data_IF_129325814209
#
_entry.id   IF_129325814209
#
_cell.length_a   1.000
_cell.length_b   1.000
_cell.length_c   1.000
_cell.angle_alpha   90.00
_cell.angle_beta   90.00
_cell.angle_gamma   90.00
#
_symmetry.space_group_name_H-M   'P 1'
#
loop_
_entity.id
_entity.type
_entity.pdbx_description
1 polymer ?
#
# COMPACT_ATOMS: atom_id res chain seq x y z
N UNK A 1 -31.79 -10.97 19.92
CA UNK A 1 -30.85 -9.81 19.45
C UNK A 1 -30.72 -10.59 17.41
N UNK A 2 -31.61 -9.41 16.87
CA UNK A 2 -31.63 -9.13 15.65
C UNK A 2 -30.46 -9.10 14.77
N UNK A 3 -30.17 -10.15 13.92
CA UNK A 3 -29.29 -10.39 12.84
C UNK A 3 -29.47 -9.15 12.10
N UNK A 4 -29.34 -8.04 12.49
CA UNK A 4 -28.85 -7.01 10.93
C UNK A 4 -27.89 -6.84 10.36
N UNK A 5 -28.01 -7.86 9.24
CA UNK A 5 -27.76 -7.48 8.16
C UNK A 5 -25.84 -7.35 7.53
N UNK A 6 -25.33 -8.16 7.56
CA UNK A 6 -23.68 -8.08 7.13
C UNK A 6 -24.06 -7.11 5.59
N UNK A 7 -24.67 -6.68 5.26
CA UNK A 7 -24.47 -6.33 4.09
C UNK A 7 -25.33 -4.46 3.78
N UNK A 8 -24.67 -4.21 5.15
CA UNK A 8 -24.05 -2.61 4.63
C UNK A 8 -22.74 -2.38 5.09
N UNK A 9 -22.16 -2.99 3.98
CA UNK A 9 -21.14 -3.16 3.49
C UNK A 9 -21.21 -0.96 2.86
N UNK A 10 -20.01 -0.86 4.39
CA UNK A 10 -20.22 0.72 4.09
C UNK A 10 -19.91 1.22 2.30
N UNK A 11 -21.11 2.06 1.36
CA UNK A 11 -20.46 2.44 0.14
C UNK A 11 -19.66 3.40 0.01
N UNK A 12 -18.41 3.39 -0.68
CA UNK A 12 -17.50 4.57 -1.21
C UNK A 12 -18.48 5.44 -1.49
N UNK A 13 -18.79 6.69 -1.06
CA UNK A 13 -19.22 7.93 -2.10
C UNK A 13 -18.28 9.20 -1.93
N UNK A 14 -18.39 9.54 -3.21
CA UNK A 14 -18.05 10.87 -3.40
C UNK A 14 -18.29 12.09 -2.41
N UNK A 15 -17.20 13.00 -1.86
CA UNK A 15 -17.93 13.93 -0.77
C UNK A 15 -18.60 15.04 -1.44
N UNK A 16 -17.65 14.93 -2.66
CA UNK A 16 -18.48 16.56 -3.23
C UNK A 16 -20.37 16.15 -4.20
N UNK A 17 -20.29 15.00 -4.83
CA UNK A 17 -21.50 14.62 -5.46
C UNK A 17 -22.62 13.95 -5.00
N UNK A 18 -22.24 13.38 -3.54
CA UNK A 18 -22.49 12.31 -2.51
C UNK A 18 -22.90 10.69 -3.42
N UNK A 19 -22.44 10.45 -4.77
CA UNK A 19 -22.36 9.41 -5.93
C UNK A 19 -22.15 8.49 -4.82
N UNK A 20 -22.67 7.22 -4.77
CA UNK A 20 -22.31 6.04 -4.05
C UNK A 20 -21.86 5.27 -5.27
N UNK A 21 -20.33 4.43 -5.19
CA UNK A 21 -20.12 3.27 -5.47
C UNK A 21 -19.79 2.31 -5.80
N UNK A 22 -19.61 1.10 -6.15
CA UNK A 22 -19.27 -0.27 -5.89
C UNK A 22 -18.13 -0.52 -5.44
N UNK A 23 -18.29 -1.61 -4.20
CA UNK A 23 -17.08 -2.17 -3.99
C UNK A 23 -16.32 -2.40 -4.82
N UNK A 24 -16.26 -3.22 -5.34
CA UNK A 24 -15.49 -3.68 -6.63
C UNK A 24 -15.02 -3.25 -7.66
N UNK A 25 -15.03 -1.53 -8.09
CA UNK A 25 -14.82 -0.88 -8.81
C UNK A 25 -13.33 -0.40 -8.42
N UNK A 26 -13.36 0.11 -7.06
CA UNK A 26 -12.25 0.62 -6.71
C UNK A 26 -11.27 -0.58 -6.03
N UNK A 27 -11.29 -1.81 -6.79
CA UNK A 27 -9.91 -2.47 -5.53
C UNK A 27 -9.26 -3.17 -6.71
N UNK A 28 -9.56 -2.46 -8.11
CA UNK A 28 -8.63 -3.31 -9.11
C UNK A 28 -7.01 -2.01 -9.26
N UNK A 29 -7.24 -0.77 -8.93
CA UNK A 29 -5.84 -0.11 -9.20
C UNK A 29 -5.53 0.68 -7.89
N UNK A 30 -4.68 0.59 -7.51
CA UNK A 30 -4.23 1.79 -6.10
C UNK A 30 -4.66 3.37 -7.27
N UNK A 31 -4.42 3.21 -8.32
CA UNK A 31 -4.88 4.84 -8.59
C UNK A 31 -6.52 5.33 -9.06
N UNK A 32 -6.84 4.32 -8.94
CA UNK A 32 -9.11 4.87 -8.82
C UNK A 32 -9.72 4.88 -7.78
N UNK A 33 -8.49 5.73 -6.50
CA UNK A 33 -9.47 5.81 -5.36
C UNK A 33 -10.11 7.44 -5.30
N UNK A 34 -10.86 8.03 -6.68
CA UNK A 34 -11.57 9.00 -6.81
C UNK A 34 -12.65 9.77 -7.83
N UNK A 35 -13.15 10.33 -7.14
CA UNK A 35 -14.65 10.20 -8.13
C UNK A 35 -14.17 11.19 -9.87
N UNK A 36 -14.55 10.29 -10.80
CA UNK A 36 -13.83 11.09 -12.14
C UNK A 36 -14.40 12.01 -12.41
N UNK A 37 -15.74 12.91 -12.09
CA UNK A 37 -16.68 13.64 -11.88
C UNK A 37 -16.03 14.96 -11.43
N UNK A 38 -15.70 14.51 -9.98
CA UNK A 38 -15.54 15.85 -9.18
C UNK A 38 -13.95 15.79 -8.90
N UNK A 39 -13.18 14.95 -8.88
CA UNK A 39 -11.64 14.91 -9.06
C UNK A 39 -11.11 14.52 -7.63
N UNK A 40 -12.17 14.60 -6.29
CA UNK A 40 -11.57 14.45 -5.34
C UNK A 40 -12.01 12.83 -4.67
N UNK A 41 -11.16 12.68 -3.89
CA UNK A 41 -11.21 11.02 -3.34
C UNK A 41 -12.22 10.61 -2.79
N UNK A 42 -12.69 9.65 -2.94
CA UNK A 42 -13.54 8.35 -2.20
C UNK A 42 -13.54 8.53 -0.48
N UNK A 43 -14.86 8.25 0.21
CA UNK A 43 -14.76 8.06 1.47
C UNK A 43 -15.68 7.02 1.82
N UNK A 44 -14.79 5.82 2.92
CA UNK A 44 -15.33 5.07 3.18
C UNK A 44 -14.47 4.09 4.43
N UNK A 45 -14.65 4.05 5.99
CA UNK A 45 -13.84 3.19 6.97
C UNK A 45 -13.33 2.56 7.17
N UNK A 46 -14.09 1.84 5.90
CA UNK A 46 -13.47 0.26 5.24
C UNK A 46 -12.19 0.55 3.81
N UNK A 47 -12.32 1.64 3.62
CA UNK A 47 -11.67 1.62 2.32
C UNK A 47 -9.74 2.42 2.90
N UNK A 48 -10.38 3.14 3.65
CA UNK A 48 -8.83 3.31 4.50
C UNK A 48 -7.95 2.51 5.77
N UNK A 49 -9.10 1.34 5.83
CA UNK A 49 -8.29 0.17 6.64
C UNK A 49 -7.33 -0.44 5.67
N UNK A 50 -6.31 0.29 4.90
CA UNK A 50 -4.68 -0.75 4.82
C UNK A 50 -5.24 -1.71 6.40
N UNK A 51 -4.97 -3.23 5.48
CA UNK A 51 -4.65 -3.67 6.21
C UNK A 51 -3.14 -3.51 6.72
N UNK A 52 -3.12 -3.61 8.26
CA UNK A 52 -2.12 -2.90 8.42
C UNK A 52 -1.05 -3.73 7.92
N UNK A 53 0.06 -3.07 7.03
CA UNK A 53 1.03 -3.13 6.27
C UNK A 53 2.04 -4.42 7.56
N UNK A 54 2.25 -5.45 7.47
CA UNK A 54 2.43 -6.36 8.45
C UNK A 54 4.07 -5.91 8.65
N UNK A 55 3.99 -5.35 10.03
CA UNK A 55 5.28 -4.72 10.80
C UNK A 55 6.19 -5.64 10.25
N UNK A 56 7.60 -4.60 9.69
CA UNK A 56 8.59 -5.57 9.11
C UNK A 56 9.11 -6.41 10.31
N UNK A 57 8.60 -7.63 9.81
CA UNK A 57 9.93 -8.78 10.90
C UNK A 57 10.88 -8.33 11.08
N UNK A 58 11.62 -8.70 11.89
CA UNK A 58 12.92 -8.35 12.87
C UNK A 58 14.16 -8.90 11.69
N UNK A 59 13.15 -10.29 11.11
CA UNK A 59 14.01 -11.37 10.36
C UNK A 59 14.35 -10.17 8.47
N UNK A 60 13.13 -9.47 8.23
CA UNK A 60 13.16 -8.48 7.00
C UNK A 60 13.88 -7.68 6.92
N UNK A 61 13.88 -6.64 8.16
CA UNK A 61 14.96 -5.65 8.24
C UNK A 61 16.33 -6.58 8.65
N UNK A 62 16.68 -6.74 9.18
CA UNK A 62 17.92 -7.61 9.55
C UNK A 62 18.26 -8.44 7.95
N UNK A 63 17.92 -9.05 7.27
CA UNK A 63 17.81 -9.80 5.91
C UNK A 63 18.76 -7.83 5.08
N UNK A 64 17.75 -7.34 5.37
CA UNK A 64 18.07 -5.86 4.16
C UNK A 64 19.24 -5.18 4.78
N UNK A 65 19.98 -5.45 6.35
CA UNK A 65 20.98 -4.77 6.39
C UNK A 65 22.02 -5.76 5.81
N UNK A 66 21.82 -7.12 6.06
CA UNK A 66 23.19 -8.01 5.77
C UNK A 66 23.39 -7.75 3.82
N UNK A 67 21.99 -7.57 3.27
CA UNK A 67 22.55 -7.77 1.92
C UNK A 67 23.02 -6.35 1.70
N UNK A 68 22.48 -5.42 1.96
CA UNK A 68 23.26 -3.98 1.59
C UNK A 68 24.72 -3.82 2.40
N UNK A 69 24.55 -4.43 3.36
CA UNK A 69 26.61 -4.70 4.31
C UNK A 69 27.46 -5.77 2.79
N UNK A 70 26.97 -6.61 2.29
CA UNK A 70 27.75 -7.69 1.56
C UNK A 70 27.56 -7.19 0.19
N UNK A 71 26.70 -6.21 -0.48
CA UNK A 71 26.84 -5.65 -1.54
C UNK A 71 27.88 -4.28 -1.02
N UNK A 72 27.95 -3.41 -0.43
CA UNK A 72 28.88 -2.68 -0.02
C UNK A 72 30.10 -3.00 -0.16
N UNK A 73 30.66 -3.77 1.03
CA UNK A 73 32.10 -4.97 0.90
C UNK A 73 32.12 -5.74 -0.83
N UNK A 74 31.27 -5.86 -1.22
CA UNK A 74 31.79 -6.41 -2.70
C UNK A 74 31.99 -5.20 -3.63
N UNK A 75 31.53 -4.23 -3.85
CA UNK A 75 31.93 -3.12 -4.46
C UNK A 75 32.81 -2.41 -4.04
N UNK A 76 32.99 -2.60 -2.95
CA UNK A 76 35.14 -2.00 -2.44
C UNK A 76 36.17 -2.53 -2.58
N UNK A 77 35.84 -4.00 -3.06
CA UNK A 77 36.93 -4.99 -3.05
C UNK A 77 36.97 -4.70 -4.73
N UNK A 78 35.87 -4.48 -5.43
CA UNK A 78 36.11 -4.50 -6.65
C UNK A 78 36.93 -3.16 -7.17
N UNK A 79 36.65 -2.05 -6.39
CA UNK A 79 37.15 -1.10 -6.27
C UNK A 79 38.51 -0.79 -5.99
N UNK A 80 39.05 -1.55 -5.08
CA UNK A 80 40.54 -2.13 -4.52
C UNK A 80 41.10 -2.50 -5.55
N UNK A 81 40.67 -4.19 -6.31
CA UNK A 81 41.03 -4.47 -7.44
C UNK A 81 41.34 -4.20 -8.36
N UNK A 82 40.70 -2.91 -8.83
CA UNK A 82 40.27 -2.39 -9.88
C UNK A 82 41.85 -1.10 -10.19
N UNK A 83 41.61 -0.30 -8.87
CA UNK A 83 42.74 0.95 -9.02
C UNK A 83 44.23 0.27 -8.20
N UNK A 84 44.61 -1.15 -8.27
CA UNK A 84 46.21 -1.85 -8.14
C UNK A 84 46.51 -2.28 -9.64
N UNK A 85 46.28 -1.32 -10.55
CA UNK A 85 47.00 -1.27 -11.74
C UNK A 85 48.10 -0.07 -12.21
#
# INVERSE_FOLDING_TARGET
MTLKTATEMIKPSCYSCRKKFEPSALRVSYSKNYCETCGVGLFGEDYFSFARKPAPTTRKNLAVHIAVLLFGVACMLLWLSAGTW
#
